data_IF_443179300419
#
_entry.id   IF_443179300419
#
_cell.length_a   1.000
_cell.length_b   1.000
_cell.length_c   1.000
_cell.angle_alpha   90.00
_cell.angle_beta   90.00
_cell.angle_gamma   90.00
#
_symmetry.space_group_name_H-M   'P 1'
#
loop_
_entity.id
_entity.type
_entity.pdbx_description
1 polymer ?
#
# COMPACT_ATOMS: atom_id res chain seq x y z
N UNK A 1 3.95 13.09 -21.14
CA UNK A 1 3.72 11.59 -20.39
C UNK A 1 2.38 11.91 -19.78
N UNK A 2 1.67 11.01 -19.41
CA UNK A 2 0.75 10.68 -18.42
C UNK A 2 1.04 11.46 -16.92
N UNK A 3 -0.14 11.75 -16.48
CA UNK A 3 -0.09 12.62 -14.88
C UNK A 3 0.96 10.83 -14.03
N UNK A 4 0.06 9.74 -14.28
CA UNK A 4 0.81 9.10 -13.35
C UNK A 4 1.60 8.59 -13.45
N UNK A 5 2.64 8.89 -15.08
CA UNK A 5 3.95 8.83 -15.01
C UNK A 5 4.82 9.44 -14.41
N UNK A 6 4.52 10.66 -14.34
CA UNK A 6 4.56 11.82 -13.62
C UNK A 6 5.20 11.52 -11.77
N UNK A 7 3.55 11.29 -11.21
CA UNK A 7 3.42 11.18 -10.42
C UNK A 7 4.46 9.87 -9.39
N UNK A 8 4.54 8.81 -10.42
CA UNK A 8 4.71 7.36 -10.15
C UNK A 8 6.75 7.83 -9.85
N UNK A 9 6.80 8.66 -11.02
CA UNK A 9 8.39 9.16 -10.80
C UNK A 9 9.02 9.50 -9.47
N UNK A 10 8.32 11.02 -9.25
CA UNK A 10 7.93 11.74 -8.09
C UNK A 10 8.09 10.77 -6.95
N UNK A 11 7.39 9.51 -6.89
CA UNK A 11 6.79 8.85 -5.58
C UNK A 11 8.45 7.98 -5.42
N UNK A 12 8.75 7.51 -6.82
CA UNK A 12 9.82 6.59 -6.37
C UNK A 12 11.32 7.40 -6.59
N UNK A 13 11.54 8.80 -6.88
CA UNK A 13 12.58 9.10 -6.41
C UNK A 13 12.61 9.98 -5.02
N UNK A 14 11.25 10.63 -4.37
CA UNK A 14 11.28 10.95 -3.01
C UNK A 14 11.37 10.13 -1.87
N UNK A 15 10.88 9.38 -1.75
CA UNK A 15 10.96 8.36 -1.12
C UNK A 15 12.28 6.80 -1.27
N UNK A 16 12.61 7.18 -2.76
CA UNK A 16 13.88 5.76 -2.58
C UNK A 16 13.32 4.58 -2.75
N UNK A 17 12.39 4.45 -2.96
CA UNK A 17 11.35 3.31 -2.90
C UNK A 17 12.21 2.30 -4.04
N UNK A 18 12.39 0.92 -3.79
CA UNK A 18 12.70 -0.25 -4.28
C UNK A 18 11.93 -0.97 -5.30
N UNK A 19 10.61 -0.76 -5.00
CA UNK A 19 9.56 -1.37 -6.34
C UNK A 19 8.65 0.01 -6.30
N UNK A 20 8.09 -0.01 -7.72
CA UNK A 20 7.54 0.79 -8.55
C UNK A 20 6.37 0.82 -7.37
N UNK A 21 5.31 1.87 -7.61
CA UNK A 21 3.90 2.39 -6.89
C UNK A 21 2.94 1.23 -8.15
N UNK A 22 2.21 0.48 -7.27
CA UNK A 22 1.43 0.02 -7.54
C UNK A 22 0.11 0.30 -7.76
N UNK A 23 -0.52 0.17 -8.80
CA UNK A 23 -2.07 0.87 -9.39
C UNK A 23 -3.21 -0.37 -9.07
N UNK A 24 -4.21 -0.59 -8.73
CA UNK A 24 -5.66 -1.16 -8.82
C UNK A 24 -6.78 -0.15 -9.06
N UNK A 25 -7.24 -0.90 -9.77
CA UNK A 25 -8.42 -0.38 -10.79
C UNK A 25 -9.43 -1.78 -10.69
N UNK A 26 -10.61 -1.75 -9.96
CA UNK A 26 -11.83 -2.26 -9.80
C UNK A 26 -12.99 -2.03 -11.15
N UNK A 27 -13.48 -2.66 -11.87
CA UNK A 27 -14.43 -3.06 -13.28
C UNK A 27 -15.23 -3.66 -13.09
N UNK A 28 -16.59 -3.72 -13.73
CA UNK A 28 -17.39 -5.00 -14.09
C UNK A 28 -17.08 -5.33 -15.74
N UNK A 29 -16.32 -4.25 -16.19
CA UNK A 29 -16.07 -5.14 -17.93
C UNK A 29 -14.51 -4.78 -17.87
N UNK A 30 -13.43 -5.73 -18.02
CA UNK A 30 -12.26 -5.61 -18.58
C UNK A 30 -11.63 -4.74 -20.14
N UNK A 31 -10.89 -4.36 -19.55
CA UNK A 31 -10.31 -3.57 -20.73
C UNK A 31 -9.76 -4.24 -21.81
N UNK A 32 -10.30 -4.08 -23.26
CA UNK A 32 -9.59 -5.32 -24.29
C UNK A 32 -8.21 -4.95 -24.65
N UNK A 33 -7.56 -3.90 -23.72
CA UNK A 33 -6.06 -3.84 -24.31
C UNK A 33 -5.72 -4.19 -23.43
N UNK A 34 -5.96 -4.63 -22.12
CA UNK A 34 -5.33 -5.27 -20.33
C UNK A 34 -5.32 -7.11 -20.79
N UNK A 35 -4.21 -7.86 -20.47
CA UNK A 35 -4.54 -9.05 -20.99
C UNK A 35 -5.12 -9.57 -19.24
N UNK A 36 -5.94 -10.62 -19.62
CA UNK A 36 -6.48 -11.47 -18.39
C UNK A 36 -4.85 -12.05 -17.91
N UNK A 37 -4.62 -12.23 -16.55
CA UNK A 37 -3.76 -12.81 -15.66
C UNK A 37 -3.66 -14.57 -16.04
N UNK A 38 -2.70 -15.07 -16.99
CA UNK A 38 -2.26 -16.52 -16.98
C UNK A 38 -1.80 -17.16 -15.82
N UNK A 39 -2.00 -17.56 -15.52
CA UNK A 39 -1.34 -18.42 -14.22
C UNK A 39 -1.66 -18.81 -12.92
N UNK A 40 -1.03 -19.51 -11.77
CA UNK A 40 -2.48 -19.44 -10.73
C UNK A 40 -1.21 -19.30 -9.78
N UNK A 41 -1.83 -18.54 -8.54
CA UNK A 41 -1.54 -17.57 -7.20
C UNK A 41 -1.51 -18.53 -6.00
N UNK A 42 -0.88 -18.44 -5.17
CA UNK A 42 -1.06 -19.57 -3.98
C UNK A 42 -1.69 -18.11 -2.81
N UNK A 43 -1.80 -17.13 -3.13
CA UNK A 43 -2.83 -15.52 -2.16
C UNK A 43 -3.04 -14.72 -3.54
N UNK A 44 -3.68 -13.80 -3.22
CA UNK A 44 -4.20 -12.35 -4.13
C UNK A 44 -3.29 -11.46 -3.88
N UNK A 45 -2.52 -11.07 -2.58
CA UNK A 45 -1.10 -10.60 -2.44
C UNK A 45 0.04 -10.54 -3.46
N UNK A 46 0.06 -11.88 -4.20
CA UNK A 46 1.43 -12.29 -5.27
C UNK A 46 1.15 -11.19 -6.23
N UNK A 47 -0.14 -11.03 -6.48
CA UNK A 47 -0.62 -10.29 -7.64
C UNK A 47 -0.07 -8.63 -7.33
N UNK A 48 0.45 -8.47 -6.11
CA UNK A 48 1.35 -6.86 -6.39
C UNK A 48 2.57 -6.65 -6.84
N UNK A 49 3.32 -8.16 -6.26
CA UNK A 49 4.76 -8.58 -7.30
C UNK A 49 4.74 -8.47 -7.93
N UNK A 50 3.23 -9.15 -9.29
CA UNK A 50 2.86 -9.53 -10.52
C UNK A 50 3.24 -8.12 -11.30
N UNK A 51 2.01 -7.33 -10.38
CA UNK A 51 1.93 -5.85 -10.88
C UNK A 51 3.05 -4.61 -10.54
N UNK A 52 3.96 -4.93 -9.82
CA UNK A 52 5.00 -4.21 -10.27
C UNK A 52 5.91 -4.19 -12.11
N UNK A 53 5.95 -5.53 -12.42
CA UNK A 53 6.29 -5.86 -13.48
C UNK A 53 5.87 -5.64 -14.69
N UNK A 54 3.91 -5.88 -14.29
CA UNK A 54 3.25 -5.94 -15.93
C UNK A 54 1.78 -5.37 -15.35
N UNK A 55 0.73 -4.68 -16.19
CA UNK A 55 -0.54 -4.85 -16.22
C UNK A 55 -1.26 -6.11 -16.71
N UNK A 56 -2.22 -6.57 -15.53
CA UNK A 56 -2.65 -7.39 -16.02
C UNK A 56 -4.51 -7.47 -15.48
N UNK A 57 -5.32 -8.23 -15.64
CA UNK A 57 -6.68 -8.05 -15.82
C UNK A 57 -7.04 -9.47 -14.55
N UNK A 58 -7.72 -9.33 -13.63
CA UNK A 58 -7.77 -10.45 -12.55
C UNK A 58 -9.22 -10.85 -12.54
N UNK A 59 -9.87 -12.41 -12.35
CA UNK A 59 -11.07 -12.29 -11.94
C UNK A 59 -11.49 -13.36 -11.38
N UNK A 60 -12.62 -13.45 -10.52
CA UNK A 60 -12.74 -14.79 -9.27
C UNK A 60 -11.88 -15.53 -9.49
N UNK A 61 -11.92 -16.26 -10.26
CA UNK A 61 -11.71 -17.74 -11.17
C UNK A 61 -9.70 -17.37 -10.59
N UNK A 62 -9.44 -16.60 -11.16
CA UNK A 62 -7.65 -16.40 -10.87
C UNK A 62 -7.26 -15.77 -9.32
N UNK A 63 -8.28 -15.32 -8.44
CA UNK A 63 -8.12 -15.95 -6.54
C UNK A 63 -9.09 -17.14 -5.81
N UNK A 64 -8.35 -18.33 -6.89
CA UNK A 64 -9.14 -19.78 -6.73
C UNK A 64 -8.21 -19.73 -5.30
N UNK A 65 -7.33 -19.59 -5.16
CA UNK A 65 -6.81 -19.96 -3.78
C UNK A 65 -6.55 -18.80 -2.85
N UNK A 66 -7.41 -18.10 -3.09
CA UNK A 66 -7.26 -16.44 -2.08
C UNK A 66 -9.06 -16.11 -1.89
N UNK A 67 -9.56 -16.89 -1.09
CA UNK A 67 -10.98 -16.84 -0.58
C UNK A 67 -10.77 -15.48 0.19
N UNK A 68 -10.40 -15.09 0.84
CA UNK A 68 -10.40 -13.73 2.16
C UNK A 68 -10.05 -13.07 1.07
N UNK A 69 -9.11 -13.00 -0.46
CA UNK A 69 -8.68 -11.88 -1.29
C UNK A 69 -10.23 -11.44 -1.97
N UNK A 70 -10.92 -12.66 -2.41
CA UNK A 70 -12.50 -12.72 -3.00
C UNK A 70 -13.16 -11.94 -1.86
N UNK A 71 -13.34 -12.31 -0.98
CA UNK A 71 -14.48 -11.63 0.14
C UNK A 71 -13.98 -10.21 0.54
N UNK A 72 -12.81 -9.96 0.61
CA UNK A 72 -12.37 -8.57 0.56
C UNK A 72 -12.56 -7.87 -0.38
N UNK A 73 -12.39 -8.08 -1.61
CA UNK A 73 -12.65 -7.06 -2.62
C UNK A 73 -14.22 -7.34 -3.24
N UNK A 74 -14.87 -8.18 -2.90
CA UNK A 74 -16.10 -8.62 -2.95
C UNK A 74 -16.39 -8.50 -4.11
N UNK A 75 -15.42 -9.72 -4.82
CA UNK A 75 -15.76 -10.93 -5.88
C UNK A 75 -17.13 -11.05 -6.42
N UNK A 76 -17.48 -10.82 -7.13
CA UNK A 76 -18.93 -11.67 -8.10
C UNK A 76 -18.95 -13.04 -7.81
N UNK A 77 -19.82 -13.79 -7.86
CA UNK A 77 -20.00 -15.21 -8.18
C UNK A 77 -18.24 -16.10 -7.44
N UNK A 78 -18.16 -15.89 -6.34
CA UNK A 78 -17.38 -16.86 -5.37
C UNK A 78 -18.04 -18.46 -5.74
N UNK A 79 -16.98 -19.19 -5.73
CA UNK A 79 -17.41 -20.74 -5.83
C UNK A 79 -17.39 -21.37 -4.74
N UNK A 80 -18.04 -22.56 -4.83
CA UNK A 80 -18.27 -23.06 -3.77
C UNK A 80 -17.27 -23.48 -2.75
N UNK A 81 -16.14 -23.57 -3.32
CA UNK A 81 -15.11 -24.49 -3.07
C UNK A 81 -14.42 -22.86 -2.00
N UNK A 82 -14.04 -22.20 -2.45
CA UNK A 82 -13.88 -20.38 -1.95
C UNK A 82 -14.09 -19.91 -0.79
N UNK A 83 -15.81 -20.29 -0.96
CA UNK A 83 -16.75 -20.39 0.21
C UNK A 83 -16.66 -21.00 1.07
N UNK A 84 -16.19 -22.44 1.32
CA UNK A 84 -15.96 -23.09 2.12
C UNK A 84 -14.00 -22.79 2.63
N UNK A 85 -13.74 -22.45 1.78
CA UNK A 85 -12.29 -22.35 2.34
C UNK A 85 -12.00 -21.12 3.39
N UNK A 86 -12.55 -19.94 2.67
CA UNK A 86 -12.87 -19.12 3.71
C UNK A 86 -13.45 -18.95 5.14
N UNK A 87 -14.65 -19.90 5.34
CA UNK A 87 -15.11 -20.16 6.22
C UNK A 87 -13.65 -21.14 7.25
N UNK A 88 -13.30 -22.23 6.91
CA UNK A 88 -12.22 -22.86 7.44
C UNK A 88 -10.99 -22.55 7.66
N UNK A 89 -10.93 -21.83 6.83
CA UNK A 89 -9.39 -20.89 7.40
C UNK A 89 -9.78 -19.69 8.46
N UNK A 90 -11.26 -18.85 8.26
CA UNK A 90 -11.10 -18.21 9.59
C UNK A 90 -11.45 -19.22 10.91
N UNK A 91 -12.36 -20.06 10.69
CA UNK A 91 -12.34 -21.28 11.99
C UNK A 91 -10.85 -21.67 12.18
N UNK A 92 -10.06 -21.88 11.54
CA UNK A 92 -8.67 -22.43 12.08
C UNK A 92 -8.21 -21.62 12.75
N UNK A 93 -8.14 -20.07 12.05
CA UNK A 93 -7.07 -18.78 12.82
C UNK A 93 -8.31 -18.47 14.45
N UNK A 94 -9.17 -18.82 13.94
CA UNK A 94 -10.10 -18.45 15.41
C UNK A 94 -9.46 -19.46 16.47
N UNK A 95 -9.55 -20.91 16.24
CA UNK A 95 -8.91 -21.52 17.00
C UNK A 95 -7.69 -21.60 17.38
N UNK A 96 -6.82 -21.19 16.86
CA UNK A 96 -5.35 -20.29 17.43
C UNK A 96 -5.62 -19.38 17.53
N UNK A 97 -6.93 -18.61 18.71
CA UNK A 97 -6.84 -17.20 19.40
C UNK A 97 -6.20 -16.46 18.26
N UNK A 98 -5.88 -16.08 17.24
CA UNK A 98 -5.29 -15.20 16.28
C UNK A 98 -6.11 -14.44 15.53
N UNK A 99 -7.29 -15.04 15.60
CA UNK A 99 -8.79 -13.89 15.42
C UNK A 99 -9.64 -13.92 16.00
N UNK A 100 -10.44 -13.30 16.55
CA UNK A 100 -11.55 -13.72 17.24
C UNK A 100 -12.86 -13.07 16.35
N UNK A 101 -14.06 -13.23 17.07
CA UNK A 101 -15.06 -13.51 16.07
C UNK A 101 -15.73 -12.56 15.65
N UNK A 102 -15.76 -11.71 16.81
CA UNK A 102 -16.42 -10.19 16.22
C UNK A 102 -15.30 -9.41 15.33
N UNK A 103 -13.71 -10.01 15.53
CA UNK A 103 -12.41 -9.15 14.68
C UNK A 103 -13.00 -9.72 13.49
N UNK A 104 -13.59 -11.06 12.55
CA UNK A 104 -14.27 -11.70 11.77
C UNK A 104 -15.14 -10.42 10.97
N UNK A 105 -16.19 -10.15 11.67
CA UNK A 105 -17.62 -9.30 11.41
C UNK A 105 -16.73 -7.81 10.91
N UNK A 106 -15.89 -7.54 11.45
CA UNK A 106 -15.28 -6.32 11.21
C UNK A 106 -14.26 -5.87 10.16
N UNK A 107 -13.59 -7.11 9.02
CA UNK A 107 -13.10 -7.27 8.10
C UNK A 107 -13.99 -6.55 7.37
N UNK A 108 -12.62 -5.19 6.84
CA UNK A 108 -13.12 -4.16 5.65
C UNK A 108 -13.82 -5.06 4.31
N UNK A 109 -15.00 -4.80 3.04
CA UNK A 109 -15.38 -5.48 2.37
C UNK A 109 -15.65 -4.17 1.27
N UNK A 110 -15.32 -4.06 0.22
CA UNK A 110 -15.19 -3.09 -0.90
C UNK A 110 -17.19 -2.66 -0.86
N UNK A 111 -17.72 -2.55 -1.03
CA UNK A 111 -18.87 -1.95 -0.67
C UNK A 111 -19.76 -2.22 -2.06
N UNK A 112 -18.98 -2.01 -3.45
CA UNK A 112 -20.03 -2.78 -4.26
C UNK A 112 -19.34 -3.98 -4.49
N UNK A 113 -20.08 -5.28 -5.30
CA UNK A 113 -19.60 -6.15 -5.83
C UNK A 113 -19.02 -5.79 -7.34
N UNK A 114 -17.79 -6.77 -7.52
CA UNK A 114 -16.85 -6.13 -8.58
C UNK A 114 -16.79 -7.92 -9.26
N UNK A 115 -16.45 -7.71 -10.55
CA UNK A 115 -16.59 -8.69 -11.34
C UNK A 115 -14.74 -8.95 -11.95
N UNK A 116 -13.94 -7.57 -11.93
CA UNK A 116 -12.44 -8.08 -12.36
C UNK A 116 -11.97 -6.92 -11.35
N UNK A 117 -10.42 -6.85 -11.34
CA UNK A 117 -9.28 -6.33 -10.98
C UNK A 117 -8.41 -6.07 -11.53
N UNK A 118 -7.98 -4.89 -12.31
CA UNK A 118 -6.95 -4.50 -13.12
C UNK A 118 -5.56 -4.00 -12.11
N UNK A 119 -4.74 -4.84 -12.08
CA UNK A 119 -2.83 -4.43 -11.28
C UNK A 119 -2.00 -4.44 -12.05
N UNK A 120 -1.43 -3.60 -11.82
CA UNK A 120 0.08 -2.64 -12.52
C UNK A 120 0.59 -2.07 -12.15
N UNK A 121 1.92 -1.62 -12.88
CA UNK A 121 2.76 -0.31 -12.44
C UNK A 121 1.89 0.52 -12.22
N UNK A 122 1.93 2.16 -11.98
CA UNK A 122 1.54 2.97 -11.93
C UNK A 122 2.05 4.01 -13.05
N UNK A 123 3.05 3.51 -13.63
CA UNK A 123 3.75 4.69 -14.21
C UNK A 123 3.28 4.42 -15.95
N UNK A 124 2.75 3.57 -16.15
CA UNK A 124 1.62 2.91 -17.08
C UNK A 124 0.45 2.58 -16.99
N UNK A 125 -0.06 2.66 -16.38
CA UNK A 125 -1.60 2.39 -15.69
C UNK A 125 -2.46 3.12 -16.63
N UNK A 126 -3.27 1.66 -17.26
CA UNK A 126 -4.43 2.32 -18.71
C UNK A 126 -5.31 2.74 -18.40
N UNK A 127 -5.51 2.71 -17.06
CA UNK A 127 -7.18 3.47 -16.84
C UNK A 127 -6.53 4.71 -15.04
N UNK A 128 -7.82 4.95 -14.77
CA UNK A 128 -7.79 5.95 -13.17
C UNK A 128 -7.50 5.11 -12.30
N UNK A 129 -6.22 4.88 -11.77
CA UNK A 129 -6.33 3.57 -10.38
C UNK A 129 -7.00 4.16 -9.38
N UNK A 130 -7.78 3.25 -9.14
CA UNK A 130 -8.45 3.86 -7.99
C UNK A 130 -7.92 3.29 -6.20
N UNK A 131 -6.94 2.94 -6.17
CA UNK A 131 -5.91 1.94 -5.15
C UNK A 131 -4.50 2.35 -5.77
N UNK A 132 -3.77 2.98 -4.90
CA UNK A 132 -2.38 3.16 -5.39
C UNK A 132 -1.75 2.27 -3.86
N UNK A 133 -0.53 1.77 -4.23
CA UNK A 133 0.01 0.73 -3.34
C UNK A 133 1.82 0.90 -3.15
N UNK A 134 2.00 1.33 -1.97
CA UNK A 134 3.34 1.41 -2.10
C UNK A 134 4.13 0.25 -0.69
N UNK A 135 5.25 0.00 -1.40
CA UNK A 135 5.86 -1.17 0.02
C UNK A 135 7.23 -0.36 0.68
N UNK A 136 6.94 0.18 1.83
CA UNK A 136 7.50 0.83 2.40
C UNK A 136 8.39 0.21 3.82
N UNK A 137 9.85 1.10 4.05
CA UNK A 137 10.23 0.57 5.11
C UNK A 137 9.74 1.58 5.90
N UNK A 138 10.24 1.65 7.71
CA UNK A 138 10.14 2.23 8.65
C UNK A 138 10.72 4.11 8.26
N UNK A 139 11.70 4.26 7.75
CA UNK A 139 12.24 5.84 7.40
C UNK A 139 11.32 6.52 6.42
N UNK A 140 10.85 5.68 5.01
CA UNK A 140 9.94 6.06 4.39
C UNK A 140 8.71 6.26 4.93
N UNK A 141 8.15 5.37 5.80
CA UNK A 141 6.53 5.23 6.87
C UNK A 141 6.71 6.58 7.44
N UNK A 142 7.95 6.91 7.89
CA UNK A 142 7.77 8.56 8.61
C UNK A 142 7.61 9.54 7.97
N UNK A 143 7.62 9.81 6.53
CA UNK A 143 7.21 10.97 5.82
C UNK A 143 6.02 10.43 5.01
N UNK A 144 5.60 9.14 4.94
CA UNK A 144 4.09 8.76 4.76
C UNK A 144 3.24 8.98 5.62
N UNK A 145 3.42 8.74 6.76
CA UNK A 145 2.22 9.42 8.15
C UNK A 145 2.30 11.00 8.06
N UNK A 146 3.43 11.67 8.02
CA UNK A 146 3.40 13.25 7.86
C UNK A 146 2.96 13.34 6.61
N UNK A 147 2.87 12.62 5.60
CA UNK A 147 2.02 13.01 4.29
C UNK A 147 0.33 13.02 4.46
N UNK A 148 0.35 12.22 5.06
CA UNK A 148 -1.19 11.35 5.32
C UNK A 148 -1.61 12.05 6.41
N UNK A 149 -1.63 12.83 7.19
CA UNK A 149 -1.70 13.29 8.53
C UNK A 149 -2.05 14.99 7.65
N UNK A 150 -0.99 15.56 6.81
CA UNK A 150 -1.75 16.02 6.64
C UNK A 150 -2.48 16.61 4.96
N UNK A 151 -3.08 15.49 4.25
CA UNK A 151 -3.61 15.41 3.27
C UNK A 151 -5.31 15.06 3.84
N UNK A 152 -4.98 13.84 5.30
CA UNK A 152 -6.12 13.67 5.70
C UNK A 152 -6.87 14.16 7.12
N UNK A 153 -6.44 15.76 6.88
CA UNK A 153 -7.37 16.33 7.94
C UNK A 153 -6.54 15.78 9.10
N UNK A 154 -5.26 15.30 9.96
CA UNK A 154 -4.75 14.65 10.74
C UNK A 154 -4.90 13.38 11.67
N UNK A 155 -6.14 12.85 10.39
CA UNK A 155 -6.88 11.67 10.13
C UNK A 155 -5.24 10.34 10.41
N UNK A 156 -5.02 9.66 11.46
CA UNK A 156 -3.74 8.49 11.13
C UNK A 156 -4.47 7.49 9.61
N UNK A 157 -3.55 7.15 9.10
CA UNK A 157 -3.95 5.48 7.90
C UNK A 157 -4.52 4.88 9.09
N UNK A 158 -5.32 4.50 8.09
CA UNK A 158 -6.73 3.02 8.69
C UNK A 158 -5.74 1.64 8.77
N UNK A 159 -5.79 1.06 9.72
CA UNK A 159 -5.37 -0.37 9.69
C UNK A 159 -6.27 -1.26 9.20
N UNK A 160 -5.46 -2.32 7.96
CA UNK A 160 -5.50 -3.41 7.67
C UNK A 160 -5.29 -4.42 7.91
N UNK A 161 -6.16 -5.61 8.18
CA UNK A 161 -5.66 -6.83 8.47
C UNK A 161 -7.37 -7.60 8.23
N UNK A 162 -6.91 -8.49 7.07
CA UNK A 162 -5.94 -9.21 6.59
C UNK A 162 -4.87 -7.65 6.08
N UNK A 163 -3.78 -7.92 4.92
CA UNK A 163 -2.97 -7.15 4.63
C UNK A 163 -3.84 -6.80 3.40
N UNK A 164 -4.83 -7.53 2.74
CA UNK A 164 -5.63 -6.60 1.28
C UNK A 164 -6.67 -6.00 2.07
N UNK A 165 -7.07 -5.92 3.06
CA UNK A 165 -8.33 -5.03 3.83
C UNK A 165 -7.94 -3.50 3.86
N UNK A 166 -6.73 -3.01 3.57
CA UNK A 166 -6.09 -1.56 3.40
C UNK A 166 -6.86 -1.40 1.93
N UNK A 167 -7.36 -1.95 1.32
CA UNK A 167 -8.06 -1.71 0.17
C UNK A 167 -9.13 -1.32 -0.10
N UNK A 168 -9.93 -2.22 0.36
CA UNK A 168 -11.07 -1.97 0.87
C UNK A 168 -11.25 -0.36 1.90
N UNK A 169 -10.60 -0.58 2.78
CA UNK A 169 -10.38 0.57 3.61
C UNK A 169 -9.93 2.33 2.72
N UNK A 170 -9.49 2.18 1.86
CA UNK A 170 -9.59 3.21 0.82
C UNK A 170 -10.30 3.99 0.08
N UNK A 171 -11.24 2.34 -0.73
CA UNK A 171 -11.82 2.47 -1.33
C UNK A 171 -13.47 2.84 -0.61
N UNK A 172 -13.64 2.15 0.61
CA UNK A 172 -14.83 2.85 1.02
C UNK A 172 -15.14 4.72 2.02
N UNK A 173 -13.57 4.47 2.27
CA UNK A 173 -13.35 6.00 3.05
C UNK A 173 -13.06 6.88 2.43
N UNK A 174 -12.26 6.79 1.27
CA UNK A 174 -11.39 7.49 0.45
C UNK A 174 -10.23 8.69 1.11
N UNK A 175 -9.71 7.57 2.40
CA UNK A 175 -8.19 8.12 3.42
C UNK A 175 -7.34 7.16 2.94
N UNK A 176 -6.00 7.55 3.43
CA UNK A 176 -5.10 6.45 3.00
C UNK A 176 -5.50 4.99 4.36
N UNK A 177 -4.46 4.10 4.31
CA UNK A 177 -4.62 2.90 4.80
C UNK A 177 -2.93 2.30 4.84
N UNK A 178 -2.54 1.80 6.04
CA UNK A 178 -1.90 1.14 6.12
C UNK A 178 -1.60 -0.19 6.37
N UNK A 179 -1.22 -1.48 6.65
CA UNK A 179 -0.43 -2.69 7.18
C UNK A 179 0.64 -3.20 7.30
N UNK A 180 0.95 -3.98 8.19
CA UNK A 180 2.21 -4.37 8.97
C UNK A 180 1.97 -5.75 8.25
N UNK A 181 1.18 -6.11 7.18
CA UNK A 181 1.15 -7.39 6.59
C UNK A 181 0.17 -8.46 7.39
N UNK A 182 0.09 -9.74 7.10
CA UNK A 182 -0.29 -10.73 7.58
C UNK A 182 0.05 -12.18 7.78
N UNK A 183 0.50 -13.09 8.17
CA UNK A 183 0.81 -13.90 8.14
C UNK A 183 1.04 -14.87 6.31
N UNK A 184 -0.10 -14.83 5.84
CA UNK A 184 0.22 -15.09 4.62
C UNK A 184 1.13 -14.27 3.84
N UNK A 185 0.70 -12.77 3.62
CA UNK A 185 1.20 -11.43 3.17
C UNK A 185 2.98 -12.35 2.95
N UNK A 186 3.51 -12.19 4.21
CA UNK A 186 4.68 -12.37 4.70
C UNK A 186 5.19 -13.50 4.07
N UNK A 187 4.60 -14.46 4.65
CA UNK A 187 5.18 -16.00 3.73
C UNK A 187 5.04 -15.82 2.06
N UNK A 188 4.50 -15.38 1.51
CA UNK A 188 4.28 -15.28 0.08
C UNK A 188 4.95 -13.98 -0.84
N UNK A 189 4.76 -12.81 0.32
CA UNK A 189 5.84 -12.23 -0.56
C UNK A 189 7.07 -11.58 -0.54
N UNK A 190 8.00 -12.20 -0.79
CA UNK A 190 9.41 -11.36 -0.93
C UNK A 190 9.44 -9.96 -0.55
N UNK A 191 8.41 -8.91 -1.20
CA UNK A 191 9.13 -7.85 -1.07
C UNK A 191 8.21 -7.25 0.29
N UNK A 192 7.82 -7.89 1.25
CA UNK A 192 7.47 -7.77 2.49
C UNK A 192 8.10 -8.49 3.52
N UNK A 193 8.92 -7.96 3.66
CA UNK A 193 9.82 -8.31 4.22
C UNK A 193 10.02 -7.92 6.31
N UNK A 194 10.33 -8.23 7.10
CA UNK A 194 10.10 -7.84 8.25
C UNK A 194 10.20 -6.59 8.55
N UNK A 195 10.73 -5.45 7.90
CA UNK A 195 11.16 -4.08 7.97
C UNK A 195 10.08 -3.39 7.01
N UNK A 196 9.42 -3.76 6.22
CA UNK A 196 8.78 -2.79 5.18
C UNK A 196 6.78 -3.25 5.93
N UNK A 197 6.44 -2.37 5.09
CA UNK A 197 4.89 -2.40 5.76
C UNK A 197 4.16 -1.89 4.23
N UNK A 198 3.37 -2.24 4.07
CA UNK A 198 2.18 -1.80 2.77
C UNK A 198 1.53 -0.03 3.22
N UNK A 199 1.55 0.22 2.06
CA UNK A 199 1.12 2.13 1.98
C UNK A 199 -0.36 1.58 0.62
N UNK A 200 -1.47 2.20 1.35
CA UNK A 200 -2.32 2.67 0.38
C UNK A 200 -3.13 3.79 0.12
N UNK A 201 -3.07 3.82 -0.93
CA UNK A 201 -3.72 5.66 -1.18
C UNK A 201 -4.88 5.89 -2.08
N UNK A 202 -5.99 6.54 -2.16
CA UNK A 202 -6.72 6.67 -2.57
C UNK A 202 -6.31 7.68 -4.01
N UNK A 203 -6.08 7.15 -5.21
CA UNK A 203 -5.79 7.44 -6.34
C UNK A 203 -6.51 8.60 -6.78
N UNK A 204 -7.76 8.75 -6.50
CA UNK A 204 -8.33 10.40 -6.64
C UNK A 204 -7.85 11.68 -6.09
N UNK A 205 -6.81 11.11 -4.81
CA UNK A 205 -6.08 12.31 -4.30
C UNK A 205 -4.31 12.11 -4.34
N UNK A 206 -3.81 11.23 -5.44
CA UNK A 206 -2.47 11.18 -5.31
C UNK A 206 -1.49 11.77 -5.30
N UNK A 207 -2.29 13.28 -5.93
CA UNK A 207 -0.93 14.04 -6.67
C UNK A 207 -0.84 14.95 -5.34
N UNK A 208 -2.19 15.16 -4.19
CA UNK A 208 -2.04 15.93 -3.44
C UNK A 208 -1.17 15.21 -2.40
N UNK A 209 -1.29 13.66 -2.54
CA UNK A 209 -0.01 13.04 -1.36
C UNK A 209 1.66 12.93 -1.81
N UNK A 210 1.48 13.33 -3.41
CA UNK A 210 2.83 13.57 -3.88
C UNK A 210 3.26 14.58 -3.44
N UNK A 211 2.56 15.82 -3.55
CA UNK A 211 3.06 17.27 -3.13
C UNK A 211 3.34 17.37 -1.76
N UNK A 212 2.77 16.54 -1.07
CA UNK A 212 3.30 16.74 0.31
C UNK A 212 4.61 15.60 1.03
N UNK A 213 4.87 14.56 0.32
CA UNK A 213 5.50 13.73 0.39
C UNK A 213 7.06 14.16 -0.38
N UNK A 214 6.82 14.96 -1.55
CA UNK A 214 8.00 15.17 -2.34
C UNK A 214 8.50 16.40 -1.10
N UNK A 215 8.09 17.70 -0.46
CA UNK A 215 8.21 18.46 0.55
C UNK A 215 9.00 18.02 1.88
N UNK A 216 8.04 17.35 2.49
CA UNK A 216 8.58 16.14 3.74
C UNK A 216 9.93 15.48 3.71
N UNK A 217 10.17 14.87 2.33
CA UNK A 217 11.24 13.90 2.03
C UNK A 217 12.49 15.29 1.93
N UNK A 218 12.36 16.17 1.28
CA UNK A 218 13.19 17.27 1.26
C UNK A 218 13.54 18.19 2.97
N UNK A 219 12.73 18.13 3.25
CA UNK A 219 12.53 18.96 4.54
C UNK A 219 13.58 17.94 5.12
N UNK A 220 13.06 16.33 5.56
CA UNK A 220 13.47 15.20 6.24
C UNK A 220 15.04 15.00 5.47
N UNK A 221 15.43 15.21 4.70
CA UNK A 221 16.88 15.40 4.60
C UNK A 221 17.88 16.18 5.20
N UNK A 222 17.38 17.48 5.07
CA UNK A 222 18.00 18.42 5.77
C UNK A 222 18.20 18.66 7.36
N UNK A 223 16.50 18.29 8.13
CA UNK A 223 16.87 17.68 9.39
C UNK A 223 17.41 16.24 10.13
N UNK A 224 17.72 15.21 9.03
CA UNK A 224 19.07 14.41 8.98
C UNK A 224 20.11 15.05 9.11
N UNK A 225 20.60 15.91 8.35
CA UNK A 225 21.82 16.60 8.17
C UNK A 225 22.01 17.43 9.84
N UNK A 226 21.28 17.53 9.70
CA UNK A 226 21.59 19.02 10.93
C UNK A 226 21.51 18.00 12.23
N UNK A 227 20.75 16.83 12.78
CA UNK A 227 20.74 15.69 13.63
C UNK A 227 22.08 15.36 13.99
N UNK A 228 22.67 14.90 12.52
CA UNK A 228 23.93 14.22 12.54
C UNK A 228 24.74 15.25 13.09
N UNK A 229 24.92 16.60 12.38
CA UNK A 229 26.38 17.53 12.56
C UNK A 229 26.10 18.12 13.73
N UNK A 230 25.04 18.19 14.70
CA UNK A 230 24.58 18.69 16.02
C UNK A 230 25.19 17.35 17.19
N UNK A 231 25.01 15.93 16.52
CA UNK A 231 25.80 14.63 17.14
C UNK A 231 27.15 15.00 17.44
N UNK A 232 27.79 15.09 16.15
CA UNK A 232 29.29 15.31 15.96
C UNK A 232 30.02 16.23 17.35
N UNK A 233 28.82 17.46 16.98
CA UNK A 233 29.90 18.23 17.85
C UNK A 233 29.32 17.76 19.57
N UNK A 234 28.13 17.43 19.74
CA UNK A 234 28.06 17.10 21.03
C UNK A 234 29.09 15.97 21.14
N UNK A 235 29.43 15.29 20.89
CA UNK A 235 30.33 14.31 21.13
C UNK A 235 31.37 14.46 20.95
N UNK A 236 31.75 15.53 20.19
CA UNK A 236 33.40 16.52 20.34
C UNK A 236 33.49 17.77 21.47
N UNK A 237 32.34 17.28 22.22
CA UNK A 237 32.93 18.52 23.33
C UNK A 237 32.07 19.93 23.21
N UNK A 238 31.37 19.94 21.88
CA UNK A 238 30.96 21.20 21.30
C UNK A 238 29.35 21.58 21.97
N UNK A 239 29.03 22.95 22.35
CA UNK A 239 27.38 22.95 22.63
C UNK A 239 26.93 23.80 21.58
N UNK A 240 26.61 23.18 20.19
CA UNK A 240 26.04 24.80 19.40
C UNK A 240 24.35 24.91 20.01
N UNK A 241 23.98 26.05 19.65
CA UNK A 241 22.74 26.87 19.40
C UNK A 241 22.25 25.88 18.48
N UNK A 242 20.83 25.74 18.64
CA UNK A 242 19.70 25.09 17.19
C UNK A 242 20.42 26.00 16.12
N UNK A 243 20.30 27.48 16.55
CA UNK A 243 20.47 28.47 14.94
C UNK A 243 22.10 28.55 14.23
N UNK A 244 23.06 28.36 15.26
CA UNK A 244 24.69 27.85 14.92
C UNK A 244 24.51 26.36 14.24
N UNK A 245 23.96 25.31 14.13
CA UNK A 245 23.90 24.39 13.97
C UNK A 245 23.02 24.55 12.39
N UNK A 246 21.98 25.37 12.45
CA UNK A 246 20.85 25.68 11.54
C UNK A 246 21.75 26.22 10.03
N UNK A 247 22.35 27.31 10.74
CA UNK A 247 23.07 28.47 9.25
C UNK A 247 24.33 27.45 8.71
N UNK A 248 24.85 26.40 9.39
CA UNK A 248 25.71 25.32 8.47
C UNK A 248 25.22 24.72 7.22
N UNK A 249 23.85 24.55 7.51
CA UNK A 249 23.17 23.69 6.63
C UNK A 249 22.97 24.93 5.43
N UNK A 250 22.98 26.11 5.29
CA UNK A 250 22.50 27.03 4.49
C UNK A 250 24.21 27.40 3.83
N UNK A 251 25.18 26.97 3.70
CA UNK A 251 26.35 27.55 3.54
C UNK A 251 26.86 26.24 2.62
#
# INVERSE_FOLDING_TARGET
>A
MSNYQKLANDLMHSLELSLPPIAIAFCDVAPASVPYFDGVVPAGCVFWQEAARRTFVTSTKDHELCSIGVHTHHMSQPSASQQNELQETLRAMSGLDYVRAEEVAAIPVVQREVTHVIYGPLIDFPVDPQVVLLFAHARQGLILSEAVARVDNGAPPAMGRPACAVIPQVLNHGYAAMSLGCCGARAYLDALSDSVALWAFPGSKLDHYCEEIAVLASANKVLTTFHRGRREDVESGKQPTVQQSLNRLSS
#
